data_IF_701727703592
#
_entry.id   IF_701727703592
#
_cell.length_a   1.000
_cell.length_b   1.000
_cell.length_c   1.000
_cell.angle_alpha   90.00
_cell.angle_beta   90.00
_cell.angle_gamma   90.00
#
_symmetry.space_group_name_H-M   'P 1'
#
loop_
_entity.id
_entity.type
_entity.pdbx_description
1 polymer ?
#
# COMPACT_ATOMS: atom_id res chain seq x y z
N UNK A 1 5.45 -5.23 4.84
CA UNK A 1 5.82 -4.93 3.02
C UNK A 1 6.63 -4.62 2.36
N UNK A 2 7.98 -3.95 2.96
CA UNK A 2 9.19 -3.85 2.11
C UNK A 2 9.91 -5.02 1.70
N UNK A 3 10.43 -5.52 2.82
CA UNK A 3 11.15 -6.84 2.26
C UNK A 3 10.98 -7.82 1.69
N UNK A 4 8.80 -8.08 1.70
CA UNK A 4 8.19 -8.87 0.27
C UNK A 4 8.65 -8.25 -0.89
N UNK A 5 8.66 -7.01 -1.03
CA UNK A 5 8.63 -6.31 -2.16
C UNK A 5 10.06 -6.44 -2.70
N UNK A 6 10.94 -6.60 -2.16
CA UNK A 6 12.83 -6.28 -2.09
C UNK A 6 13.08 -7.82 -2.62
N UNK A 7 12.61 -8.83 -1.82
CA UNK A 7 13.45 -10.13 -1.99
C UNK A 7 12.57 -10.70 -2.84
N UNK A 8 11.20 -10.91 -2.90
CA UNK A 8 10.12 -11.67 -3.96
C UNK A 8 10.68 -11.58 -5.61
N UNK A 9 11.81 -12.26 -5.96
CA UNK A 9 11.58 -12.28 -7.27
C UNK A 9 10.97 -13.20 -7.84
N UNK A 10 10.07 -13.89 -7.31
CA UNK A 10 8.96 -14.83 -8.38
C UNK A 10 7.58 -14.44 -8.52
N UNK A 11 7.88 -13.50 -7.92
CA UNK A 11 5.74 -12.54 -7.44
C UNK A 11 5.56 -11.73 -9.29
N UNK A 12 6.67 -11.23 -9.90
CA UNK A 12 6.86 -10.30 -10.66
C UNK A 12 7.62 -11.25 -11.89
N UNK A 13 6.70 -11.90 -12.70
CA UNK A 13 7.83 -12.92 -13.69
C UNK A 13 7.11 -11.41 -14.67
N UNK A 14 7.71 -11.17 -15.69
CA UNK A 14 8.07 -10.16 -16.87
C UNK A 14 6.96 -10.44 -17.51
N UNK A 15 6.53 -9.75 -18.07
CA UNK A 15 4.84 -9.69 -19.12
C UNK A 15 3.59 -10.15 -18.63
N UNK A 16 3.82 -10.51 -17.28
CA UNK A 16 2.17 -10.59 -16.25
C UNK A 16 1.51 -9.11 -16.25
N UNK A 17 0.30 -9.22 -16.90
CA UNK A 17 -0.70 -8.14 -16.64
C UNK A 17 -1.33 -8.28 -15.54
N UNK A 18 -0.93 -7.81 -13.97
CA UNK A 18 -2.14 -7.88 -13.09
C UNK A 18 -3.44 -7.44 -12.97
N UNK A 19 -4.19 -7.95 -12.96
CA UNK A 19 -5.31 -7.34 -12.25
C UNK A 19 -6.17 -7.57 -10.72
N UNK A 20 -6.67 -6.07 -10.90
CA UNK A 20 -7.23 -5.92 -9.11
C UNK A 20 -8.59 -6.86 -8.98
N UNK A 21 -9.33 -7.35 -10.21
CA UNK A 21 -10.48 -7.85 -10.04
C UNK A 21 -11.28 -9.10 -9.08
N UNK A 22 -10.15 -9.97 -9.10
CA UNK A 22 -10.18 -11.08 -8.19
C UNK A 22 -10.38 -10.13 -6.65
N UNK A 23 -9.78 -9.44 -6.44
CA UNK A 23 -9.75 -8.14 -5.05
C UNK A 23 -10.92 -7.22 -4.69
N UNK A 24 -11.00 -6.89 -5.71
CA UNK A 24 -12.63 -5.35 -5.89
C UNK A 24 -13.24 -6.04 -4.75
N UNK A 25 -13.77 -6.85 -4.34
CA UNK A 25 -15.02 -7.51 -3.02
C UNK A 25 -13.97 -7.07 -1.96
N UNK A 26 -13.14 -7.74 -1.97
CA UNK A 26 -12.28 -7.78 -0.83
C UNK A 26 -11.74 -6.57 -0.04
N UNK A 27 -11.37 -5.72 -1.35
CA UNK A 27 -10.68 -4.29 -0.87
C UNK A 27 -12.25 -3.69 -0.82
N UNK A 28 -13.09 -2.89 -0.73
CA UNK A 28 -14.78 -2.72 -0.80
C UNK A 28 -14.88 -3.15 0.65
N UNK A 29 -14.82 -4.17 1.08
CA UNK A 29 -15.15 -4.67 2.22
C UNK A 29 -14.30 -4.06 3.61
N UNK A 30 -13.01 -4.36 3.33
CA UNK A 30 -12.12 -4.07 4.10
C UNK A 30 -11.66 -2.67 4.32
N UNK A 31 -11.14 -1.76 3.15
CA UNK A 31 -10.60 -0.85 3.17
C UNK A 31 -11.46 -0.12 3.57
N UNK A 32 -11.20 0.83 4.50
CA UNK A 32 -12.18 2.06 4.75
C UNK A 32 -11.06 3.72 5.21
N UNK A 33 -11.24 4.72 4.18
CA UNK A 33 -10.87 6.07 4.34
C UNK A 33 -10.71 6.43 5.60
N UNK A 34 -9.64 6.58 6.57
CA UNK A 34 -9.69 7.17 7.84
C UNK A 34 -10.46 8.22 7.52
N UNK A 35 -10.82 8.79 8.87
CA UNK A 35 -11.62 10.38 8.69
C UNK A 35 -10.34 11.24 8.89
N UNK A 36 -9.62 10.78 9.50
CA UNK A 36 -8.26 12.06 9.69
C UNK A 36 -7.55 11.82 8.06
N UNK A 37 -7.67 11.09 7.35
CA UNK A 37 -6.91 11.07 5.88
C UNK A 37 -5.94 10.36 5.31
N UNK A 38 -5.18 10.69 4.15
CA UNK A 38 -4.23 9.45 3.56
C UNK A 38 -2.83 10.14 4.11
N UNK A 39 -2.64 10.85 5.34
CA UNK A 39 -1.36 11.32 5.54
C UNK A 39 -0.74 12.70 5.50
N UNK A 40 -1.73 13.55 4.64
CA UNK A 40 -1.14 14.98 4.26
C UNK A 40 -1.99 15.77 5.16
N UNK A 41 -2.21 15.28 6.41
CA UNK A 41 -2.79 16.07 7.40
C UNK A 41 -2.11 15.97 9.23
N UNK A 42 -2.75 16.32 10.00
CA UNK A 42 -1.83 16.55 11.40
C UNK A 42 -1.96 15.36 12.30
N UNK A 43 -2.42 13.92 11.62
CA UNK A 43 -3.50 13.51 12.63
C UNK A 43 -1.98 12.82 13.01
N UNK A 44 -2.48 11.56 13.94
CA UNK A 44 -1.36 10.38 14.49
C UNK A 44 -1.12 9.70 13.64
N UNK A 45 -2.22 9.62 12.84
CA UNK A 45 -2.42 8.21 11.64
C UNK A 45 -1.31 8.46 10.74
N UNK A 46 -0.87 10.09 10.58
CA UNK A 46 -0.10 10.37 9.29
C UNK A 46 1.25 10.06 8.88
N UNK A 47 2.20 9.79 9.95
CA UNK A 47 2.93 9.41 9.87
C UNK A 47 3.31 8.08 9.64
N UNK A 48 1.97 6.71 9.53
CA UNK A 48 1.75 5.40 9.27
C UNK A 48 1.70 5.30 7.58
N UNK A 49 0.94 6.60 7.03
CA UNK A 49 0.54 6.42 5.10
C UNK A 49 1.47 7.17 4.87
N UNK A 50 2.20 7.93 5.28
CA UNK A 50 3.89 8.13 4.84
C UNK A 50 4.40 7.41 4.70
N UNK A 51 4.84 6.20 5.79
CA UNK A 51 5.97 5.22 5.42
C UNK A 51 5.43 4.15 4.62
N UNK A 52 4.00 4.19 4.54
CA UNK A 52 3.43 3.69 3.22
C UNK A 52 3.01 3.95 2.02
N UNK A 53 3.29 4.95 1.73
CA UNK A 53 3.25 5.75 0.38
C UNK A 53 4.90 6.16 -0.08
N UNK A 54 5.97 6.11 1.08
CA UNK A 54 7.07 6.78 0.41
C UNK A 54 8.00 5.71 1.18
N UNK A 55 7.92 4.50 0.49
CA UNK A 55 8.99 3.49 2.01
C UNK A 55 10.36 3.67 2.13
N UNK A 56 11.28 4.29 0.83
CA UNK A 56 12.50 4.83 0.63
C UNK A 56 12.55 6.07 0.89
N UNK A 57 12.01 6.86 1.67
CA UNK A 57 11.95 8.09 1.97
C UNK A 57 12.70 8.23 3.48
N UNK A 58 14.22 8.76 3.82
CA UNK A 58 14.13 8.92 4.89
C UNK A 58 13.62 10.01 5.72
N UNK A 59 13.46 9.93 7.12
CA UNK A 59 12.66 10.75 7.60
C UNK A 59 13.71 11.99 8.47
#
# INVERSE_FOLDING_TARGET
ARLVTVNDLYAFEPGVQVSLDPFIDIIGRNFKQPKEGLGFDNSETAHMWRTMMYPDNPL
#
